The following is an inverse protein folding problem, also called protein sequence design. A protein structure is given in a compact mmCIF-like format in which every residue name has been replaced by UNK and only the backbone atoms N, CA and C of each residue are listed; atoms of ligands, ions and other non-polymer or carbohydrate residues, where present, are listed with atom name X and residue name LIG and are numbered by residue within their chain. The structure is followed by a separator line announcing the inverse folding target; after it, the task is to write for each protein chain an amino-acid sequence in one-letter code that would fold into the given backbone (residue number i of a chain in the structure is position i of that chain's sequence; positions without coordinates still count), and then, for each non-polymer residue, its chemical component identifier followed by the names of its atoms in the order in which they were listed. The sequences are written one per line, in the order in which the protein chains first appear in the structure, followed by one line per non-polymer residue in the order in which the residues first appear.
data_IF_806532255055
#
_entry.id   IF_806532255055
#
_cell.length_a   1.000
_cell.length_b   1.000
_cell.length_c   1.000
_cell.angle_alpha   90.00
_cell.angle_beta   90.00
_cell.angle_gamma   90.00
#
_symmetry.space_group_name_H-M   'P 1'
#
loop_
_entity.id
_entity.type
_entity.pdbx_description
1 polymer ?
#
# COMPACT_ATOMS: atom_id res chain seq x y z
N UNK A 1 -7.95 -13.25 16.72
CA UNK A 1 -7.79 -11.51 15.58
C UNK A 1 -6.73 -11.52 15.39
N UNK A 2 -5.87 -11.38 16.52
CA UNK A 2 -4.23 -10.94 16.48
C UNK A 2 -3.69 -11.69 15.69
N UNK A 3 -3.85 -13.07 15.45
CA UNK A 3 -2.53 -13.85 14.53
C UNK A 3 -2.89 -13.30 12.92
N UNK A 4 -3.93 -13.16 12.65
CA UNK A 4 -4.03 -12.88 10.94
C UNK A 4 -4.15 -11.25 10.97
N UNK A 5 -3.90 -10.41 11.57
CA UNK A 5 -3.69 -9.34 11.21
C UNK A 5 -1.96 -9.12 11.51
N UNK A 6 -1.13 -10.27 11.87
CA UNK A 6 0.37 -10.36 12.18
C UNK A 6 0.51 -10.98 10.64
N UNK A 7 0.04 -11.72 10.58
CA UNK A 7 -0.19 -12.82 9.19
C UNK A 7 -0.26 -11.88 8.05
N UNK A 8 -1.29 -10.99 7.98
CA UNK A 8 -1.38 -10.18 6.40
C UNK A 8 -0.22 -9.36 6.63
N UNK A 9 -0.04 -8.63 7.39
CA UNK A 9 1.33 -7.70 7.75
C UNK A 9 2.80 -8.31 6.80
N UNK A 10 2.70 -9.34 7.46
CA UNK A 10 3.94 -10.13 6.70
C UNK A 10 4.07 -10.87 5.79
N UNK A 11 2.90 -10.51 5.14
CA UNK A 11 2.36 -10.57 3.53
C UNK A 11 2.66 -9.83 2.93
N UNK A 12 1.86 -8.21 3.34
CA UNK A 12 2.10 -7.17 2.67
C UNK A 12 3.67 -6.70 3.00
N UNK A 13 4.78 -6.88 3.68
CA UNK A 13 6.28 -6.86 3.76
C UNK A 13 6.75 -7.61 2.56
N UNK A 14 6.64 -9.28 2.90
CA UNK A 14 6.73 -9.77 1.56
C UNK A 14 6.62 -9.44 0.23
N UNK A 15 5.13 -8.84 -0.11
CA UNK A 15 5.20 -8.30 -1.45
C UNK A 15 5.89 -7.52 -1.87
N UNK A 16 6.41 -6.03 -0.74
CA UNK A 16 7.45 -5.41 -0.71
C UNK A 16 8.87 -5.65 -0.72
N UNK A 17 9.25 -6.54 -0.31
CA UNK A 17 10.37 -7.28 -0.73
C UNK A 17 10.22 -7.44 -2.31
N UNK A 18 9.22 -8.55 -2.09
CA UNK A 18 9.64 -9.72 -3.82
C UNK A 18 9.17 -8.56 -4.90
N UNK A 19 8.58 -7.35 -4.74
CA UNK A 19 8.32 -6.15 -5.85
C UNK A 19 9.61 -5.61 -5.94
N UNK A 20 10.80 -5.36 -5.20
CA UNK A 20 11.51 -4.97 -4.87
C UNK A 20 12.91 -5.55 -5.95
N UNK A 21 13.02 -6.97 -5.34
CA UNK A 21 13.55 -7.73 -6.02
C UNK A 21 13.28 -7.80 -7.28
N UNK A 22 11.98 -8.12 -7.93
CA UNK A 22 11.53 -7.77 -9.48
C UNK A 22 11.94 -6.56 -10.30
N UNK A 23 11.58 -5.38 -9.48
CA UNK A 23 11.92 -4.27 -10.20
C UNK A 23 13.49 -3.96 -10.47
N UNK A 24 14.30 -4.55 -9.65
CA UNK A 24 16.11 -3.92 -9.80
C UNK A 24 16.69 -5.08 -10.43
N UNK A 25 15.95 -6.05 -10.86
CA UNK A 25 16.38 -7.31 -11.91
C UNK A 25 16.15 -7.03 -13.25
N UNK A 26 15.36 -6.00 -13.30
CA UNK A 26 15.21 -5.44 -15.09
C UNK A 26 14.73 -4.24 -15.43
N UNK A 27 16.47 -4.05 -15.76
CA UNK A 27 16.03 -1.98 -16.22
C UNK A 27 14.23 -1.44 -16.37
N UNK A 28 13.65 -2.36 -17.55
CA UNK A 28 12.18 -1.86 -17.80
C UNK A 28 10.88 -2.54 -16.92
N UNK A 29 11.17 -3.08 -16.39
CA UNK A 29 10.62 -3.27 -15.06
C UNK A 29 11.06 -2.29 -13.53
N UNK A 30 12.05 -1.78 -13.40
CA UNK A 30 12.17 -0.44 -12.94
C UNK A 30 11.75 0.70 -13.58
N UNK A 31 11.84 0.95 -14.71
CA UNK A 31 11.19 2.23 -15.23
C UNK A 31 9.63 1.95 -15.04
N UNK A 32 8.89 1.07 -15.27
CA UNK A 32 7.38 0.88 -15.16
C UNK A 32 7.08 0.47 -13.85
N UNK A 33 7.99 0.58 -12.23
CA UNK A 33 7.67 0.87 -11.56
C UNK A 33 7.80 2.67 -11.04
N UNK A 34 8.83 3.14 -11.35
CA UNK A 34 9.19 4.49 -11.63
C UNK A 34 7.64 5.35 -12.27
N UNK A 35 6.81 4.87 -13.50
CA UNK A 35 5.93 5.36 -14.05
C UNK A 35 4.43 5.12 -13.25
N UNK A 36 4.82 4.36 -12.20
CA UNK A 36 3.63 3.98 -11.25
C UNK A 36 3.77 5.07 -9.99
N UNK A 37 4.86 4.90 -9.45
CA UNK A 37 5.43 5.91 -8.20
C UNK A 37 5.30 7.62 -8.98
N UNK A 38 5.67 7.79 -9.78
CA UNK A 38 4.88 9.17 -10.48
C UNK A 38 3.64 9.69 -10.83
N UNK A 39 2.78 9.12 -11.02
CA UNK A 39 1.13 8.91 -10.68
C UNK A 39 0.75 9.15 -9.28
N UNK A 40 1.46 8.44 -8.13
CA UNK A 40 1.26 8.43 -6.24
C UNK A 40 2.40 8.97 -5.77
N UNK A 41 2.24 10.50 -5.91
CA UNK A 41 3.06 11.11 -5.48
C UNK A 41 2.89 11.36 -3.84
N UNK A 42 1.58 11.15 -3.32
CA UNK A 42 1.37 11.20 -1.51
C UNK A 42 1.52 9.73 -1.09
N UNK A 43 2.20 9.05 -1.92
CA UNK A 43 2.18 7.39 -1.31
C UNK A 43 3.75 7.15 -0.69
N UNK A 44 4.35 6.71 0.35
CA UNK A 44 5.31 6.14 0.40
C UNK A 44 6.12 4.99 -1.00
N UNK A 45 7.71 5.01 -1.25
CA UNK A 45 8.23 4.29 -1.71
C UNK A 45 7.74 3.04 -1.95
N UNK A 46 7.48 2.41 -0.37
CA UNK A 46 6.86 1.22 -0.15
C UNK A 46 5.76 1.15 -0.33
N UNK A 47 4.99 2.09 -0.56
CA UNK A 47 3.17 2.03 -0.56
C UNK A 47 3.27 1.90 -2.39
N UNK A 48 4.18 2.73 -3.20
CA UNK A 48 3.83 2.60 -4.50
C UNK A 48 4.00 1.14 -5.22
N UNK A 49 5.70 0.67 -4.32
CA UNK A 49 6.06 -0.92 -4.54
C UNK A 49 4.49 -1.66 -4.51
N UNK A 50 3.77 -1.93 -3.45
CA UNK A 50 2.46 -2.23 -3.36
C UNK A 50 1.36 -2.08 -4.62
N UNK A 51 1.21 -0.99 -4.95
CA UNK A 51 0.57 -0.58 -5.85
C UNK A 51 0.78 -1.07 -7.28
N UNK A 52 2.36 -1.00 -7.73
CA UNK A 52 2.46 -1.62 -8.53
C UNK A 52 2.70 -3.00 -8.78
N UNK A 53 2.71 -3.69 -7.43
CA UNK A 53 2.78 -5.11 -7.53
C UNK A 53 1.02 -5.68 -7.74
N UNK A 54 0.58 -4.86 -7.13
CA UNK A 54 -1.17 -5.17 -7.04
C UNK A 54 -2.00 -4.86 -8.03
N UNK A 55 -1.66 -3.73 -8.86
CA UNK A 55 -2.59 -3.03 -9.73
C UNK A 55 -1.36 -1.75 -10.54
N UNK A 56 -0.26 -2.07 -11.44
CA UNK A 56 0.33 -0.40 -11.67
C UNK A 56 -0.13 0.35 -12.37
N UNK A 57 -1.52 0.12 -13.20
CA UNK A 57 -2.07 1.18 -13.60
C UNK A 57 -2.87 1.86 -12.57
N UNK A 58 -3.33 1.62 -11.09
CA UNK A 58 -3.70 2.94 -10.27
C UNK A 58 -3.63 4.25 -10.19
N UNK A 59 -4.16 5.04 -10.87
CA UNK A 59 -3.98 6.51 -10.36
C UNK A 59 -4.69 7.58 -9.07
N UNK A 60 -5.15 6.68 -8.46
CA UNK A 60 -5.65 6.88 -7.00
C UNK A 60 -6.29 6.01 -5.84
N UNK A 61 -6.16 6.15 -5.32
CA UNK A 61 -6.55 5.61 -3.88
C UNK A 61 -7.34 5.96 -3.03
N UNK A 62 -8.41 5.42 -2.92
CA UNK A 62 -9.55 6.17 -1.63
C UNK A 62 -9.89 4.55 -0.60
N UNK A 63 -10.54 5.24 0.41
CA UNK A 63 -11.15 4.17 0.75
C UNK A 63 -12.93 4.59 0.44
N UNK A 64 -13.74 3.02 1.00
CA UNK A 64 -15.03 3.13 0.19
C UNK A 64 -15.87 4.21 0.54
N UNK A 65 -15.67 4.96 1.98
CA UNK A 65 -16.55 6.33 1.89
C UNK A 65 -16.36 7.83 1.47
N UNK A 66 -14.69 7.64 1.29
CA UNK A 66 -14.46 8.94 0.42
C UNK A 66 -14.45 8.66 -1.35
N UNK A 67 -14.72 7.43 -1.69
CA UNK A 67 -15.34 7.67 -3.00
C UNK A 67 -16.94 8.13 -2.73
N UNK A 68 -17.71 7.52 -2.08
CA UNK A 68 -18.78 8.12 -1.70
C UNK A 68 -18.90 9.81 -1.57
N UNK A 69 -18.02 10.01 -0.76
CA UNK A 69 -18.36 11.35 -1.06
C UNK A 69 -18.18 12.32 -2.71
N UNK A 70 -17.17 11.67 -3.21
CA UNK A 70 -17.04 12.24 -4.47
C UNK A 70 -18.06 11.67 -5.43
N UNK A 71 -19.67 11.37 -5.15
CA UNK A 71 -20.34 10.51 -5.93
C UNK A 71 -19.39 9.56 -6.54
N UNK A 72 -18.85 9.15 -6.39
CA UNK A 72 -18.13 7.63 -7.22
C UNK A 72 -18.66 6.64 -6.73
N UNK A 73 -19.44 5.53 -7.27
CA UNK A 73 -19.60 4.14 -7.44
C UNK A 73 -18.80 3.52 -7.72
N UNK A 74 -18.43 2.41 -6.22
CA UNK A 74 -17.78 1.39 -6.86
C UNK A 74 -18.21 -0.12 -7.01
N UNK A 75 -17.76 -0.72 -8.22
CA UNK A 75 -18.15 -1.87 -8.82
C UNK A 75 -18.12 -2.98 -7.63
N UNK A 76 -19.06 -3.56 -7.70
CA UNK A 76 -19.60 -4.64 -6.84
C UNK A 76 -18.40 -5.88 -7.52
N UNK A 77 -17.69 -6.54 -6.36
CA UNK A 77 -16.51 -7.49 -6.18
C UNK A 77 -14.81 -6.55 -6.79
N UNK A 78 -15.45 -4.97 -7.05
CA UNK A 78 -13.60 -4.52 -6.59
C UNK A 78 -13.13 -4.99 -5.94
N UNK A 79 -11.62 -4.94 -6.36
CA UNK A 79 -10.70 -6.04 -5.37
C UNK A 79 -9.97 -4.55 -4.77
N UNK A 80 -9.72 -4.50 -3.41
CA UNK A 80 -8.95 -3.55 -2.70
C UNK A 80 -7.37 -3.37 -2.91
N UNK A 81 -6.42 -2.70 -2.70
CA UNK A 81 -5.04 -2.91 -2.67
C UNK A 81 -4.52 -2.61 -1.51
N UNK A 82 -3.64 -3.40 -0.61
CA UNK A 82 -3.40 -3.12 0.28
C UNK A 82 -2.02 -2.48 0.29
N UNK A 83 -1.85 -1.06 1.71
CA UNK A 83 -1.09 -0.37 1.82
C UNK A 83 -1.06 -0.23 3.20
N UNK A 84 0.28 -0.01 3.49
CA UNK A 84 1.27 0.32 4.87
C UNK A 84 0.35 1.92 5.35
N UNK A 85 -0.66 2.15 6.51
CA UNK A 85 -0.47 3.73 7.51
C UNK A 85 -0.01 3.36 8.53
N UNK A 86 0.71 4.64 8.75
CA UNK A 86 1.24 4.62 9.95
C UNK A 86 0.83 5.36 10.78
N UNK A 87 1.05 4.41 12.05
CA UNK A 87 0.14 4.47 13.18
C UNK A 87 0.97 5.07 14.54
N UNK A 88 0.86 6.25 15.43
CA UNK A 88 1.53 6.28 16.53
C UNK A 88 1.59 5.86 17.67
N UNK A 89 2.20 5.55 18.37
CA UNK A 89 2.15 4.78 19.73
C UNK A 89 2.93 5.57 20.96
N UNK A 90 2.75 5.26 22.00
CA UNK A 90 3.69 5.67 23.15
C UNK A 90 4.43 4.27 23.43
N UNK A 91 6.00 3.89 23.26
CA UNK A 91 6.70 3.48 23.45
C UNK A 91 6.75 3.26 25.39
N UNK A 92 6.90 1.91 26.13
CA UNK A 92 7.14 2.03 27.26
C UNK A 92 8.10 2.75 28.48
N UNK A 93 9.32 3.18 27.59
CA UNK A 93 9.80 4.45 28.10
C UNK A 93 9.10 6.12 27.90
N UNK A 94 8.30 6.16 27.42
CA UNK A 94 7.34 7.04 27.23
C UNK A 94 7.64 8.10 26.03
N UNK A 95 8.46 7.52 25.25
CA UNK A 95 8.82 7.72 23.45
C UNK A 95 7.55 7.79 22.58
N UNK A 96 7.56 8.36 21.65
CA UNK A 96 6.96 8.27 20.26
C UNK A 96 7.20 7.28 19.33
N UNK A 97 6.34 5.87 19.51
CA UNK A 97 7.01 4.92 18.01
C UNK A 97 5.62 5.38 17.24
N UNK A 98 6.59 4.85 16.04
CA UNK A 98 5.64 4.29 14.87
C UNK A 98 5.88 3.08 14.83
N UNK A 99 4.01 2.61 14.52
CA UNK A 99 4.01 1.50 13.92
C UNK A 99 3.03 1.43 12.57
N UNK A 100 3.05 0.24 11.94
CA UNK A 100 2.36 -0.05 10.52
C UNK A 100 1.47 -0.27 10.75
N UNK A 101 -0.08 -0.29 10.23
CA UNK A 101 -1.00 -1.23 9.93
C UNK A 101 -1.13 -1.32 8.86
N UNK A 102 -2.13 -2.41 8.06
CA UNK A 102 -1.97 -2.91 6.72
C UNK A 102 -3.83 -2.02 6.49
N UNK A 103 -3.86 -1.36 6.08
CA UNK A 103 -5.01 -0.47 5.37
C UNK A 103 -5.63 -0.67 3.54
N UNK A 104 -6.61 -1.00 3.46
CA UNK A 104 -7.45 -1.13 2.23
C UNK A 104 -7.98 -0.74 1.46
N UNK A 105 -7.59 0.50 0.30
CA UNK A 105 -7.93 1.00 -0.42
C UNK A 105 -8.16 0.65 -1.97
N UNK A 106 -9.77 1.57 -2.29
CA UNK A 106 -10.08 0.69 -3.48
C UNK A 106 -9.86 1.69 -4.92
#
# INVERSE_FOLDING_TARGET
MQKRSEQEKEKVYQMIDDAAREIVSDPEKFKSFLDTQSRMDRYSAANALLIYSQYPQATQLKDFDDWGKDNVKITKGAKSISILEPVEYTRADGSPGISYNVQKGI
#
